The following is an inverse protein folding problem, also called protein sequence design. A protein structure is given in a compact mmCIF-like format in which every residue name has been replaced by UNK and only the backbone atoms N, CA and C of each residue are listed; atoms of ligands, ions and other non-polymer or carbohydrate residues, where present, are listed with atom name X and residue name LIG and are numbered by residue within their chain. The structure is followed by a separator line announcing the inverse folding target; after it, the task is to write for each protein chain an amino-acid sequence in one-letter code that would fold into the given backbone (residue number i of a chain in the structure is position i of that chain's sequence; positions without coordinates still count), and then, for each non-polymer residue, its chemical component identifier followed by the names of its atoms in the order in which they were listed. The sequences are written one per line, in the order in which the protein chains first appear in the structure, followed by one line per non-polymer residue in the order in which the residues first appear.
data_IF_322051498788
#
_entry.id   IF_322051498788
#
_cell.length_a   1.000
_cell.length_b   1.000
_cell.length_c   1.000
_cell.angle_alpha   90.00
_cell.angle_beta   90.00
_cell.angle_gamma   90.00
#
_symmetry.space_group_name_H-M   'P 1'
#
loop_
_entity.id
_entity.type
_entity.pdbx_description
1 polymer ?
#
# COMPACT_ATOMS: atom_id res chain seq x y z
N UNK A 1 -51.68 16.10 -54.91
CA UNK A 1 -50.72 16.65 -54.51
C UNK A 1 -50.72 16.08 -53.00
N UNK A 2 -49.64 14.99 -53.00
CA UNK A 2 -48.76 14.72 -51.40
C UNK A 2 -47.55 15.50 -51.44
N UNK A 3 -47.13 16.36 -50.25
CA UNK A 3 -46.39 14.94 -49.48
C UNK A 3 -46.85 15.44 -47.93
N UNK A 4 -47.03 13.96 -46.76
CA UNK A 4 -46.40 12.89 -46.09
C UNK A 4 -45.86 14.25 -44.58
N UNK A 5 -45.92 13.49 -43.69
CA UNK A 5 -45.50 13.90 -42.56
C UNK A 5 -45.72 12.67 -41.49
N UNK A 6 -44.77 11.91 -41.68
CA UNK A 6 -44.18 10.73 -40.66
C UNK A 6 -45.04 10.48 -39.36
N UNK A 7 -45.48 9.33 -38.88
CA UNK A 7 -45.71 8.57 -37.92
C UNK A 7 -44.69 8.41 -36.56
N UNK A 8 -44.35 8.70 -35.86
CA UNK A 8 -43.08 8.46 -34.86
C UNK A 8 -43.74 6.96 -34.39
N UNK A 9 -43.63 5.98 -34.61
CA UNK A 9 -43.85 4.36 -33.50
C UNK A 9 -42.52 4.59 -33.09
N UNK A 10 -42.49 4.41 -31.44
CA UNK A 10 -41.27 4.62 -30.49
C UNK A 10 -41.35 2.69 -29.97
N UNK A 11 -40.38 2.09 -31.01
CA UNK A 11 -40.21 0.66 -30.29
C UNK A 11 -39.25 0.53 -29.15
N UNK A 12 -39.96 0.34 -28.26
CA UNK A 12 -38.96 0.46 -26.80
C UNK A 12 -38.50 -1.32 -26.66
N UNK A 13 -37.14 -0.93 -26.95
CA UNK A 13 -36.59 -2.76 -27.17
C UNK A 13 -36.06 -2.83 -26.10
N UNK A 14 -36.28 -3.45 -24.90
CA UNK A 14 -35.95 -3.85 -23.45
C UNK A 14 -35.13 -4.78 -23.93
N UNK A 15 -33.59 -4.04 -23.59
CA UNK A 15 -33.20 -5.08 -23.73
C UNK A 15 -32.10 -5.82 -22.12
N UNK A 16 -33.06 -7.15 -21.61
CA UNK A 16 -32.67 -7.30 -20.80
C UNK A 16 -31.01 -7.88 -20.51
N UNK A 17 -30.46 -7.41 -20.00
CA UNK A 17 -29.08 -7.51 -19.66
C UNK A 17 -28.57 -8.63 -18.62
N UNK A 18 -28.47 -9.89 -18.82
CA UNK A 18 -28.22 -10.76 -18.03
C UNK A 18 -27.13 -10.35 -17.57
N UNK A 19 -26.20 -9.92 -16.44
CA UNK A 19 -24.94 -10.16 -15.96
C UNK A 19 -25.38 -10.84 -15.28
N UNK A 20 -23.75 -11.83 -16.08
CA UNK A 20 -23.10 -12.91 -15.43
C UNK A 20 -22.72 -12.63 -14.71
N UNK A 21 -22.82 -13.15 -13.24
CA UNK A 21 -22.76 -12.93 -11.86
C UNK A 21 -20.89 -13.60 -11.83
N UNK A 22 -20.07 -12.72 -12.30
CA UNK A 22 -18.84 -13.31 -12.14
C UNK A 22 -18.79 -13.83 -10.31
N UNK A 23 -18.50 -15.17 -10.34
CA UNK A 23 -18.06 -15.71 -9.31
C UNK A 23 -17.12 -15.05 -8.37
N UNK A 24 -17.09 -14.00 -7.53
CA UNK A 24 -15.79 -13.57 -6.88
C UNK A 24 -15.26 -14.71 -5.68
N UNK A 25 -14.14 -14.75 -6.34
CA UNK A 25 -13.46 -15.47 -5.78
C UNK A 25 -12.86 -14.49 -4.41
N UNK A 26 -13.81 -15.17 -3.28
CA UNK A 26 -13.17 -14.77 -2.05
C UNK A 26 -11.83 -13.76 -1.71
N UNK A 27 -12.05 -12.57 -1.66
CA UNK A 27 -10.75 -11.69 -1.63
C UNK A 27 -10.07 -11.74 -0.48
N UNK A 28 -8.70 -12.26 -0.89
CA UNK A 28 -7.70 -12.47 0.48
C UNK A 28 -7.89 -10.91 1.51
N UNK A 29 -7.66 -11.25 2.60
CA UNK A 29 -7.59 -10.46 3.82
C UNK A 29 -6.60 -9.39 3.18
N UNK A 30 -7.33 -8.27 3.48
CA UNK A 30 -6.33 -6.91 2.96
C UNK A 30 -5.48 -7.01 4.91
N UNK A 31 -4.28 -6.25 4.72
CA UNK A 31 -3.39 -6.22 5.93
C UNK A 31 -3.32 -4.39 6.03
N UNK A 32 -4.04 -3.46 6.32
CA UNK A 32 -3.74 -2.42 5.95
C UNK A 32 -2.36 -1.69 6.41
N UNK A 33 -1.89 -1.94 7.56
CA UNK A 33 -1.13 -1.35 8.42
C UNK A 33 -0.06 -2.34 9.30
N UNK A 34 0.98 -2.37 10.58
CA UNK A 34 1.59 -2.97 10.91
C UNK A 34 1.00 -4.03 11.66
N UNK A 35 -0.11 -3.70 12.41
CA UNK A 35 -1.35 -4.91 12.82
C UNK A 35 -1.73 -5.65 11.80
N UNK A 36 -2.45 -5.04 10.70
CA UNK A 36 -3.07 -5.67 10.25
C UNK A 36 -4.62 -4.89 9.87
N UNK A 37 -5.00 -4.21 11.09
CA UNK A 37 -5.87 -3.48 11.54
C UNK A 37 -5.86 -2.39 12.20
N UNK A 38 -7.00 -2.15 12.86
CA UNK A 38 -6.64 -0.89 13.87
C UNK A 38 -6.61 -1.53 15.20
N UNK A 39 -7.00 -2.98 15.35
CA UNK A 39 -6.79 -3.47 16.75
C UNK A 39 -5.47 -3.97 16.64
N UNK A 40 -4.51 -3.97 15.80
CA UNK A 40 -3.75 -4.87 16.07
C UNK A 40 -3.18 -5.98 16.54
N UNK A 41 -4.05 -6.92 16.07
CA UNK A 41 -4.14 -8.19 16.25
C UNK A 41 -3.52 -8.78 15.55
N UNK A 42 -2.57 -9.02 14.42
CA UNK A 42 -1.70 -9.44 13.78
C UNK A 42 -2.23 -10.62 13.47
N UNK A 43 -3.74 -10.45 13.21
CA UNK A 43 -4.84 -12.08 13.09
C UNK A 43 -5.28 -12.48 11.45
N UNK A 44 -4.96 -12.85 11.05
CA UNK A 44 -5.90 -13.11 9.83
C UNK A 44 -7.08 -14.02 9.70
N UNK A 45 -7.78 -13.14 10.11
CA UNK A 45 -8.85 -14.34 10.40
C UNK A 45 -9.98 -15.07 9.10
N UNK A 46 -9.97 -14.35 8.18
CA UNK A 46 -10.44 -14.60 6.52
C UNK A 46 -9.68 -15.85 6.37
N UNK A 47 -8.36 -16.21 6.53
CA UNK A 47 -7.63 -16.77 6.22
C UNK A 47 -8.16 -18.42 6.51
N UNK A 48 -8.03 -19.56 5.49
CA UNK A 48 -8.92 -20.83 6.09
C UNK A 48 -8.36 -22.16 5.72
N UNK A 49 -7.81 -21.59 4.39
CA UNK A 49 -6.54 -22.55 3.86
C UNK A 49 -5.40 -23.53 4.47
N UNK A 50 -4.83 -22.12 5.29
CA UNK A 50 -3.41 -22.98 5.85
C UNK A 50 -3.88 -23.28 7.30
N UNK A 51 -3.75 -24.51 7.48
CA UNK A 51 -4.06 -25.22 8.72
C UNK A 51 -3.32 -25.96 9.39
N UNK A 52 -2.92 -26.83 10.74
CA UNK A 52 -2.04 -27.74 10.58
C UNK A 52 -2.00 -29.19 10.00
N UNK A 53 -3.28 -29.19 9.32
CA UNK A 53 -3.14 -30.47 8.47
C UNK A 53 -2.74 -30.14 6.91
N UNK A 54 -2.95 -28.97 6.47
CA UNK A 54 -2.75 -28.23 5.72
C UNK A 54 -0.78 -27.89 4.89
N UNK A 55 -0.01 -27.23 6.39
CA UNK A 55 1.06 -26.29 6.42
C UNK A 55 2.28 -27.19 5.66
N UNK A 56 2.06 -28.53 5.98
CA UNK A 56 3.06 -29.70 5.20
C UNK A 56 3.41 -29.47 3.84
N UNK A 57 2.30 -29.13 3.23
CA UNK A 57 1.86 -28.65 1.70
C UNK A 57 2.48 -27.30 1.10
N UNK A 58 2.61 -26.45 2.28
CA UNK A 58 3.20 -25.71 1.69
C UNK A 58 4.57 -25.45 0.95
N UNK A 59 4.49 -24.54 -0.14
CA UNK A 59 5.78 -24.40 -0.77
C UNK A 59 6.05 -23.01 -1.85
N UNK A 60 7.21 -22.56 -1.72
CA UNK A 60 7.79 -20.95 -2.59
C UNK A 60 6.65 -20.83 -3.85
N UNK A 61 5.49 -20.20 -3.25
CA UNK A 61 4.78 -19.29 -4.20
C UNK A 61 5.70 -18.74 -5.46
N UNK A 62 6.23 -17.11 -4.76
CA UNK A 62 6.63 -16.64 -5.89
C UNK A 62 8.18 -15.77 -4.47
N UNK A 63 9.32 -15.07 -5.55
CA UNK A 63 10.49 -14.69 -4.92
C UNK A 63 10.39 -13.39 -5.90
N UNK A 64 10.61 -11.91 -4.57
CA UNK A 64 11.26 -10.54 -5.10
C UNK A 64 12.18 -10.13 -4.62
N UNK A 65 13.21 -9.56 -5.37
CA UNK A 65 14.33 -9.30 -4.86
C UNK A 65 14.12 -7.59 -4.89
N UNK A 66 14.39 -7.19 -3.69
CA UNK A 66 14.51 -6.07 -3.38
C UNK A 66 15.60 -5.11 -3.47
N UNK A 67 16.61 -5.96 -3.21
CA UNK A 67 17.85 -5.37 -3.26
C UNK A 67 18.28 -4.67 -2.24
N UNK A 68 17.93 -4.61 -1.57
CA UNK A 68 18.53 -3.85 -0.20
C UNK A 68 17.33 -4.77 1.57
N UNK A 69 17.50 -4.40 2.60
CA UNK A 69 16.71 -5.25 3.91
C UNK A 69 15.62 -5.24 3.51
N UNK A 70 14.44 -6.15 4.24
CA UNK A 70 13.36 -5.72 4.25
C UNK A 70 12.92 -5.63 5.95
N UNK A 71 13.00 -4.65 6.84
CA UNK A 71 12.58 -4.98 8.13
C UNK A 71 11.37 -4.83 8.80
N UNK A 72 10.10 -4.80 7.77
CA UNK A 72 8.85 -4.41 7.95
C UNK A 72 8.01 -5.01 7.79
N UNK A 73 6.90 -5.34 8.47
CA UNK A 73 5.39 -5.87 7.70
C UNK A 73 5.37 -5.42 6.64
N UNK A 74 4.69 -6.17 5.70
CA UNK A 74 4.27 -4.92 4.41
C UNK A 74 2.78 -4.84 4.58
N UNK A 75 2.43 -3.94 4.25
CA UNK A 75 0.60 -3.58 3.97
C UNK A 75 0.31 -4.16 2.54
N UNK A 76 -1.01 -4.82 2.57
CA UNK A 76 -1.40 -5.50 1.10
C UNK A 76 -3.25 -4.98 1.39
N UNK A 77 -3.10 -4.84 0.11
CA UNK A 77 -4.06 -3.96 -0.37
C UNK A 77 -5.02 -4.32 -1.43
N UNK A 78 -6.01 -4.98 -1.93
CA UNK A 78 -6.35 -4.70 -3.55
C UNK A 78 -5.54 -5.78 -4.61
N UNK A 79 -5.02 -6.40 -3.75
CA UNK A 79 -4.19 -7.78 -4.47
C UNK A 79 -2.95 -7.03 -4.58
N UNK A 80 -2.21 -5.55 -4.10
CA UNK A 80 -0.87 -5.13 -4.62
C UNK A 80 0.09 -5.48 -2.87
N UNK A 81 1.26 -6.12 -3.10
CA UNK A 81 1.80 -5.60 -1.48
C UNK A 81 2.52 -4.70 -1.48
N UNK A 82 2.75 -3.52 -1.05
CA UNK A 82 3.75 -2.37 -0.52
C UNK A 82 4.74 -2.65 0.92
N UNK A 83 5.74 -1.98 0.37
CA UNK A 83 6.93 -2.29 1.47
C UNK A 83 8.01 -1.12 0.98
N UNK A 84 8.70 -0.93 1.94
CA UNK A 84 10.07 0.29 2.00
C UNK A 84 11.34 -1.10 2.04
N UNK A 85 12.26 -0.83 1.21
CA UNK A 85 13.55 -0.74 1.43
C UNK A 85 14.86 -0.53 1.85
N UNK A 86 15.88 -1.07 2.50
CA UNK A 86 16.72 -0.03 2.66
C UNK A 86 17.72 0.15 1.82
N UNK A 87 17.47 -0.14 1.01
CA UNK A 87 17.94 0.65 -0.53
C UNK A 87 17.21 2.21 -0.78
N UNK A 88 16.38 2.55 0.21
CA UNK A 88 16.08 4.05 -0.24
C UNK A 88 14.87 3.64 -1.12
N UNK A 89 14.28 2.67 -1.35
CA UNK A 89 12.66 2.15 -2.47
C UNK A 89 11.97 2.40 -1.82
N UNK A 90 10.62 2.55 -2.25
CA UNK A 90 9.26 1.92 -1.34
C UNK A 90 8.95 1.04 -3.26
N UNK A 91 8.53 -0.13 -2.70
CA UNK A 91 7.87 -1.43 -3.05
C UNK A 91 6.24 -0.92 -3.29
N UNK A 92 6.11 -0.90 -4.22
CA UNK A 92 4.89 -1.87 -5.09
C UNK A 92 4.73 -2.89 -5.79
N UNK A 93 4.03 -4.35 -5.80
CA UNK A 93 4.52 -5.48 -6.00
C UNK A 93 3.19 -6.01 -5.98
N UNK A 94 2.46 -7.37 -7.06
CA UNK A 94 1.48 -7.85 -7.02
C UNK A 94 1.45 -9.13 -5.84
N UNK A 95 0.48 -9.39 -5.39
CA UNK A 95 0.58 -10.38 -4.55
C UNK A 95 0.34 -11.63 -5.16
N UNK A 96 -0.03 -11.83 -6.45
CA UNK A 96 -0.46 -12.76 -6.84
C UNK A 96 0.90 -13.74 -7.51
N UNK A 97 1.89 -12.92 -8.01
CA UNK A 97 2.96 -13.30 -8.48
C UNK A 97 4.49 -12.45 -8.11
N UNK A 98 4.24 -11.69 -7.67
CA UNK A 98 4.99 -10.61 -6.98
C UNK A 98 5.98 -9.95 -8.11
N UNK A 99 5.28 -9.85 -9.38
CA UNK A 99 5.43 -8.50 -10.26
C UNK A 99 5.74 -7.25 -9.80
N UNK A 100 6.55 -6.62 -10.26
CA UNK A 100 6.76 -4.76 -10.25
C UNK A 100 5.26 -4.24 -10.58
N UNK A 101 4.84 -3.71 -10.04
CA UNK A 101 3.96 -2.79 -10.51
C UNK A 101 4.46 -1.42 -10.34
N UNK A 102 5.18 -0.77 -9.26
CA UNK A 102 5.99 0.81 -9.19
C UNK A 102 6.88 0.48 -8.22
N UNK A 103 8.29 1.26 -8.39
CA UNK A 103 9.04 1.37 -6.95
C UNK A 103 9.75 2.73 -7.19
N UNK A 104 9.88 3.83 -6.09
CA UNK A 104 10.08 5.02 -6.15
C UNK A 104 11.36 5.26 -4.61
N UNK A 105 12.26 6.05 -5.30
CA UNK A 105 13.54 6.27 -4.70
C UNK A 105 12.63 7.27 -3.94
N UNK A 106 13.21 7.19 -2.71
CA UNK A 106 12.29 8.06 -1.53
C UNK A 106 13.29 9.56 -1.58
N UNK A 107 14.34 10.02 -1.80
CA UNK A 107 15.41 11.02 -1.61
C UNK A 107 14.96 11.55 -3.12
N UNK A 108 15.14 10.98 -4.18
CA UNK A 108 14.48 11.54 -5.64
C UNK A 108 12.86 11.97 -5.20
N UNK A 109 12.15 11.25 -4.60
CA UNK A 109 10.58 11.78 -4.31
C UNK A 109 10.34 12.52 -3.32
N UNK A 110 11.12 12.99 -2.60
CA UNK A 110 11.10 13.79 -1.34
C UNK A 110 12.01 15.30 -1.61
N UNK A 111 13.01 15.04 -1.89
CA UNK A 111 14.44 16.28 -2.26
C UNK A 111 15.04 15.64 -0.72
N UNK A 112 14.43 15.29 0.00
CA UNK A 112 14.82 15.16 1.49
C UNK A 112 16.81 14.18 1.42
N UNK A 113 17.48 15.12 2.23
CA UNK A 113 18.69 14.08 2.25
C UNK A 113 18.54 13.36 3.51
N UNK A 114 19.59 12.09 3.62
CA UNK A 114 19.58 11.55 4.83
C UNK A 114 20.86 12.52 5.53
N UNK A 115 20.70 12.32 6.82
CA UNK A 115 21.33 13.36 8.58
C UNK A 115 22.41 12.66 8.40
N UNK A 116 23.16 11.59 7.66
CA UNK A 116 24.26 11.38 8.20
C UNK A 116 24.25 10.45 9.76
N UNK A 117 23.59 10.89 11.00
CA UNK A 117 23.47 10.64 12.10
C UNK A 117 23.77 9.01 12.65
N UNK A 118 22.70 8.31 11.44
CA UNK A 118 22.49 7.24 11.72
C UNK A 118 23.63 6.56 10.78
N UNK A 119 24.34 5.32 11.52
CA UNK A 119 25.49 4.89 10.93
C UNK A 119 24.99 3.89 10.52
N UNK A 120 26.13 3.71 9.12
CA UNK A 120 25.63 2.56 7.57
C UNK A 120 24.14 3.20 7.08
N UNK A 121 23.92 4.19 7.39
CA UNK A 121 22.83 4.86 6.55
C UNK A 121 22.96 5.75 5.28
N UNK A 122 23.50 5.25 4.32
CA UNK A 122 23.94 6.52 3.48
C UNK A 122 22.64 6.83 2.40
N UNK A 123 21.11 6.63 2.49
CA UNK A 123 20.56 7.07 1.97
C UNK A 123 19.38 7.34 2.44
N UNK A 124 18.48 8.11 2.07
CA UNK A 124 16.98 8.55 2.81
C UNK A 124 16.37 7.30 2.44
N UNK A 125 15.94 6.34 3.78
CA UNK A 125 15.09 5.00 3.83
C UNK A 125 13.57 5.38 4.66
N UNK A 126 12.72 4.68 4.66
CA UNK A 126 11.58 4.52 5.32
C UNK A 126 11.80 3.07 6.17
N UNK A 127 11.64 3.47 7.44
CA UNK A 127 11.40 1.96 8.63
C UNK A 127 10.55 1.59 8.98
N UNK A 128 9.34 2.68 8.56
CA UNK A 128 7.90 2.28 8.70
C UNK A 128 7.34 1.11 8.50
N UNK A 129 6.38 0.14 8.92
CA UNK A 129 5.49 -0.83 7.95
C UNK A 129 4.66 0.54 7.56
N UNK A 130 4.02 0.57 6.09
CA UNK A 130 3.13 1.48 5.24
C UNK A 130 1.83 1.35 5.99
N UNK A 131 1.13 2.24 6.10
CA UNK A 131 -0.10 2.21 6.19
C UNK A 131 -0.70 3.07 5.28
N UNK A 132 -2.34 2.30 4.81
CA UNK A 132 -3.05 2.34 3.99
C UNK A 132 -4.02 3.08 4.34
N UNK A 133 -4.38 4.64 3.93
CA UNK A 133 -5.75 4.94 4.14
C UNK A 133 -6.41 5.61 2.85
N UNK A 134 -7.48 5.09 2.84
CA UNK A 134 -8.19 5.11 1.45
C UNK A 134 -6.69 4.69 -0.13
N UNK A 135 -6.79 5.97 -0.62
CA UNK A 135 -5.58 5.80 -1.94
C UNK A 135 -4.47 6.30 -1.47
N UNK A 136 -4.20 6.47 -0.42
CA UNK A 136 -3.09 7.00 -0.04
C UNK A 136 -2.18 5.77 0.57
N UNK A 137 -1.03 5.72 0.41
CA UNK A 137 0.18 4.87 1.39
C UNK A 137 1.14 6.17 2.24
N UNK A 138 0.98 5.68 3.94
CA UNK A 138 1.60 6.98 4.79
C UNK A 138 2.72 6.15 5.31
N UNK A 139 3.86 6.39 4.87
CA UNK A 139 5.32 6.01 5.61
C UNK A 139 6.36 7.21 5.87
N UNK A 140 6.71 7.35 7.26
CA UNK A 140 7.67 7.40 8.25
C UNK A 140 9.38 7.86 7.84
N UNK A 141 9.99 8.33 7.31
CA UNK A 141 11.53 8.34 7.17
C UNK A 141 12.56 8.41 8.26
N UNK A 142 12.82 7.61 8.03
CA UNK A 142 14.33 7.39 8.74
C UNK A 142 15.73 8.24 9.14
N UNK A 143 14.71 9.59 9.06
CA UNK A 143 16.00 10.36 9.07
C UNK A 143 16.06 11.34 8.00
N UNK A 144 15.44 12.30 7.50
CA UNK A 144 14.90 13.60 8.65
C UNK A 144 13.80 13.13 9.38
N UNK A 145 13.03 13.49 10.28
CA UNK A 145 11.52 12.91 10.84
C UNK A 145 10.48 13.72 10.38
N UNK A 146 10.42 12.94 9.04
CA UNK A 146 9.02 13.73 7.71
C UNK A 146 8.39 12.32 8.11
N UNK A 147 6.87 12.45 7.91
CA UNK A 147 5.84 11.68 7.27
C UNK A 147 5.88 11.82 6.18
N UNK A 148 5.18 11.12 5.10
CA UNK A 148 5.08 11.62 3.74
C UNK A 148 3.95 10.11 3.06
N UNK A 149 3.15 10.78 2.63
CA UNK A 149 1.83 10.22 2.11
C UNK A 149 1.95 10.53 0.35
N UNK A 150 1.93 8.96 -0.13
CA UNK A 150 2.04 8.55 -1.91
C UNK A 150 1.25 7.97 -1.93
N UNK A 151 0.37 8.26 -3.83
CA UNK A 151 -0.78 7.45 -4.26
C UNK A 151 -0.29 6.30 -4.13
N UNK A 152 -1.51 4.91 -3.89
CA UNK A 152 -0.85 3.96 -3.93
C UNK A 152 -0.90 3.16 -5.31
N UNK A 153 -1.75 3.93 -6.29
CA UNK A 153 -1.34 3.16 -7.93
C UNK A 153 -0.53 3.32 -8.49
N UNK A 154 0.56 4.92 -8.03
CA UNK A 154 1.57 5.17 -8.68
C UNK A 154 2.73 5.61 -7.92
N UNK A 155 2.61 5.71 -6.69
CA UNK A 155 3.95 6.33 -5.60
C UNK A 155 4.27 7.26 -6.14
N UNK A 156 2.99 8.67 -6.55
CA UNK A 156 3.68 10.30 -6.74
C UNK A 156 3.14 10.58 -5.38
N UNK A 157 4.57 11.68 -4.85
CA UNK A 157 4.38 12.05 -3.40
C UNK A 157 2.94 13.06 -3.69
N UNK A 158 2.01 12.84 -2.27
CA UNK A 158 0.73 13.77 -1.99
C UNK A 158 0.90 14.89 -0.91
N UNK A 159 1.82 14.46 -0.07
CA UNK A 159 2.14 15.54 0.84
C UNK A 159 2.86 15.10 1.66
N UNK A 160 3.76 16.08 2.60
CA UNK A 160 4.93 15.70 3.28
C UNK A 160 4.82 16.42 4.22
N UNK A 161 4.97 16.14 5.82
CA UNK A 161 4.87 16.74 7.21
C UNK A 161 6.61 16.57 8.11
N UNK A 162 7.16 17.51 8.47
CA UNK A 162 8.05 17.45 9.41
C UNK A 162 7.37 17.13 10.76
N UNK A 163 7.99 16.14 11.30
CA UNK A 163 7.49 15.79 12.58
C UNK A 163 7.91 16.63 14.10
N UNK A 164 9.45 16.92 13.37
CA UNK A 164 10.71 17.05 14.45
C UNK A 164 11.99 18.60 13.93
N UNK A 165 11.72 19.41 14.19
CA UNK A 165 13.29 20.04 13.77
C UNK A 165 14.36 19.77 14.12
N UNK A 166 14.66 18.97 14.56
CA UNK A 166 16.21 18.32 14.78
C UNK A 166 16.90 17.69 14.21
N UNK A 167 18.14 17.46 14.03
CA UNK A 167 18.62 17.02 12.76
C UNK A 167 19.37 15.47 13.40
N UNK A 168 19.06 15.11 14.93
CA UNK A 168 18.91 13.91 14.71
C UNK A 168 17.57 13.01 15.12
N UNK A 169 16.78 14.32 15.17
CA UNK A 169 15.75 12.95 15.08
C UNK A 169 15.13 11.77 13.61
N UNK A 170 15.04 10.81 13.91
CA UNK A 170 14.66 9.84 13.30
C UNK A 170 12.61 8.97 13.71
N UNK A 171 12.33 8.77 12.71
CA UNK A 171 11.14 8.01 13.05
C UNK A 171 11.22 6.24 12.81
N UNK A 172 11.31 5.72 13.97
CA UNK A 172 11.43 4.21 14.05
C UNK A 172 10.17 3.62 13.98
N UNK A 173 9.17 3.84 14.32
CA UNK A 173 7.74 3.31 14.32
C UNK A 173 6.96 3.04 13.02
N UNK A 174 5.97 2.80 13.37
CA UNK A 174 4.72 2.59 12.44
C UNK A 174 3.58 3.33 12.85
N UNK A 175 3.22 4.14 11.94
CA UNK A 175 1.79 4.63 12.81
C UNK A 175 0.22 3.87 12.05
N UNK A 176 -0.65 4.34 12.41
CA UNK A 176 -2.25 4.01 12.00
C UNK A 176 -2.74 5.11 12.14
N UNK A 177 -3.62 4.66 10.90
CA UNK A 177 -4.72 5.95 10.31
C UNK A 177 -6.35 5.49 10.95
N UNK A 178 -6.78 6.66 11.06
CA UNK A 178 -7.64 6.65 11.96
C UNK A 178 -8.63 7.55 11.34
N UNK A 179 -10.13 7.79 11.31
CA UNK A 179 -10.58 9.26 10.93
C UNK A 179 -10.32 10.58 10.38
N UNK A 180 -9.63 10.45 9.87
CA UNK A 180 -8.88 10.99 8.65
C UNK A 180 -7.17 11.95 9.43
N UNK A 181 -7.17 11.34 10.67
CA UNK A 181 -5.86 11.15 11.53
C UNK A 181 -5.03 10.03 11.49
N UNK A 182 -3.09 10.38 11.09
CA UNK A 182 -2.37 9.56 10.81
C UNK A 182 -1.68 9.25 12.61
N UNK A 183 -2.10 8.57 13.63
CA UNK A 183 -1.44 8.58 14.66
C UNK A 183 -0.01 8.09 14.89
N UNK A 184 1.01 8.50 15.37
CA UNK A 184 2.68 8.10 15.93
C UNK A 184 2.46 8.04 17.14
N UNK A 185 2.98 7.03 18.07
CA UNK A 185 3.28 6.98 19.18
C UNK A 185 4.53 8.12 19.87
N UNK A 186 4.78 9.29 19.83
CA UNK A 186 5.93 10.17 20.26
C UNK A 186 7.43 9.50 19.59
N UNK A 187 7.90 10.27 19.00
CA UNK A 187 9.62 9.76 18.18
C UNK A 187 10.42 10.05 19.03
N UNK A 188 10.94 9.38 19.12
CA UNK A 188 12.30 9.61 20.42
C UNK A 188 13.66 10.21 19.46
#
# INVERSE_FOLDING_TARGET
MAPAGSSNNLFLLSLCMWRSAQKHKAAAQDWLNHGGDLYNRRYANREKKISPATVSNLSLKWKFYAGGDITVTPAIVDGTLYFPSWNGYLYAVKASDGSLVWKKNVQKLTGFNNTGFILNVNSTVTRSTPTVAGDLLIVGIYGPAFVIAVKRSNGKLVWSTRLDNHTRAFITMSGTYYKGGYLLEHPL
#
